data_IF_832386555423
#
_entry.id   IF_832386555423
#
_cell.length_a   1.000
_cell.length_b   1.000
_cell.length_c   1.000
_cell.angle_alpha   90.00
_cell.angle_beta   90.00
_cell.angle_gamma   90.00
#
_symmetry.space_group_name_H-M   'P 1'
#
loop_
_entity.id
_entity.type
_entity.pdbx_description
1 polymer ?
#
# COMPACT_ATOMS: atom_id res chain seq x y z
N UNK A 1 -2.50 4.67 14.94
CA UNK A 1 -1.97 4.08 14.11
C UNK A 1 -2.16 4.66 12.79
N UNK A 2 -3.31 5.69 12.28
CA UNK A 2 -3.66 6.45 11.53
C UNK A 2 -2.44 7.07 11.03
N UNK A 3 -2.16 7.83 12.36
CA UNK A 3 -0.99 8.45 12.43
C UNK A 3 0.50 8.22 11.67
N UNK A 4 0.93 6.78 12.47
CA UNK A 4 1.53 6.33 11.54
C UNK A 4 1.80 5.56 10.49
N UNK A 5 0.88 5.56 9.72
CA UNK A 5 1.02 4.55 8.91
C UNK A 5 0.58 5.73 7.31
N UNK A 6 0.20 7.21 8.09
CA UNK A 6 0.27 7.84 7.10
C UNK A 6 1.60 8.72 6.75
N UNK A 7 1.90 9.23 5.50
CA UNK A 7 3.01 9.99 4.74
C UNK A 7 2.90 11.56 4.69
N UNK A 8 1.60 11.72 5.08
CA UNK A 8 1.46 13.23 4.87
C UNK A 8 0.61 13.74 5.57
N UNK A 9 0.71 14.90 6.12
CA UNK A 9 -0.19 15.66 6.69
C UNK A 9 -1.63 16.28 6.33
N UNK A 10 -3.04 15.91 6.65
CA UNK A 10 -4.03 16.58 6.30
C UNK A 10 -5.19 16.79 7.23
N UNK A 11 -5.82 17.75 7.02
CA UNK A 11 -7.23 18.39 7.81
C UNK A 11 -8.40 17.27 7.35
N UNK A 12 -8.95 17.07 8.06
CA UNK A 12 -10.83 16.30 7.57
C UNK A 12 -11.81 17.16 8.05
N UNK A 13 -12.64 17.19 7.19
CA UNK A 13 -13.82 17.43 8.04
C UNK A 13 -14.47 16.24 8.40
N UNK A 14 -14.75 16.00 9.53
CA UNK A 14 -15.25 15.07 10.18
C UNK A 14 -16.37 15.49 10.77
N UNK A 15 -17.91 14.37 10.67
CA UNK A 15 -18.84 14.55 11.49
C UNK A 15 -18.65 14.86 13.03
N UNK A 16 -20.08 16.15 13.52
CA UNK A 16 -19.64 16.03 15.09
C UNK A 16 -19.66 14.58 15.97
N UNK A 17 -18.63 14.16 16.92
CA UNK A 17 -18.73 13.24 17.99
C UNK A 17 -18.25 12.09 16.55
N UNK A 18 -17.36 12.62 16.13
CA UNK A 18 -16.47 11.55 14.90
C UNK A 18 -15.60 10.99 16.55
N UNK A 19 -15.03 9.71 16.61
CA UNK A 19 -13.78 9.28 17.18
C UNK A 19 -12.88 9.35 15.67
N UNK A 20 -12.88 9.93 14.60
CA UNK A 20 -11.27 10.17 13.90
C UNK A 20 -10.86 11.66 14.38
N UNK A 21 -9.84 11.57 13.98
CA UNK A 21 -8.81 13.06 15.14
C UNK A 21 -9.03 13.82 12.93
N UNK A 22 -9.35 14.80 13.56
CA UNK A 22 -9.71 15.68 12.20
C UNK A 22 -8.22 16.18 11.75
N UNK A 23 -7.25 16.40 12.13
CA UNK A 23 -5.82 16.36 12.30
C UNK A 23 -4.95 15.68 12.23
N UNK A 24 -4.53 15.20 10.99
CA UNK A 24 -3.53 14.02 10.98
C UNK A 24 -2.19 14.75 10.79
N UNK A 25 -1.28 14.84 11.66
CA UNK A 25 -0.16 14.94 11.56
C UNK A 25 0.78 13.29 11.01
N UNK A 26 0.76 12.84 10.09
CA UNK A 26 1.40 11.82 9.17
C UNK A 26 3.24 11.86 10.22
N UNK A 27 3.01 10.39 10.23
CA UNK A 27 4.64 10.04 10.98
C UNK A 27 5.12 8.78 9.57
N UNK A 28 3.68 8.45 8.59
CA UNK A 28 4.76 7.40 7.88
C UNK A 28 6.02 7.32 7.08
N UNK A 29 6.64 8.75 7.04
CA UNK A 29 7.87 8.77 6.62
C UNK A 29 9.08 8.45 7.44
N UNK A 30 9.01 8.91 8.41
CA UNK A 30 9.88 8.66 9.58
C UNK A 30 9.85 7.14 10.08
N UNK A 31 8.57 6.34 9.72
CA UNK A 31 7.92 5.05 9.95
C UNK A 31 9.00 4.36 8.69
N UNK A 32 8.84 4.48 7.70
CA UNK A 32 9.46 4.16 6.36
C UNK A 32 11.10 4.13 6.46
N UNK A 33 11.46 5.32 7.02
CA UNK A 33 12.77 5.57 6.71
C UNK A 33 13.42 4.56 8.14
N UNK A 34 12.74 4.27 9.32
CA UNK A 34 12.94 3.65 10.04
C UNK A 34 13.24 1.84 9.79
N UNK A 35 12.23 1.52 9.04
CA UNK A 35 12.08 0.02 7.84
C UNK A 35 13.71 0.16 7.61
N UNK A 36 13.94 0.81 6.29
CA UNK A 36 14.92 1.22 5.51
C UNK A 36 16.26 0.78 6.05
N UNK A 37 16.36 2.12 7.41
CA UNK A 37 18.08 2.40 7.78
C UNK A 37 18.11 1.26 9.02
N UNK A 38 16.98 0.75 9.43
CA UNK A 38 17.60 0.01 10.81
C UNK A 38 16.78 -1.34 10.75
N UNK A 39 15.75 -1.21 10.56
CA UNK A 39 14.78 -2.88 10.48
C UNK A 39 15.57 -3.61 9.51
N UNK A 40 15.24 -3.15 8.12
CA UNK A 40 16.32 -3.82 6.76
C UNK A 40 17.33 -4.57 6.88
N UNK A 41 18.55 -3.63 7.78
CA UNK A 41 19.43 -4.20 7.51
C UNK A 41 19.80 -5.08 8.88
N UNK A 42 19.21 -4.65 9.92
CA UNK A 42 19.16 -5.56 11.26
C UNK A 42 18.52 -6.90 10.89
N UNK A 43 17.65 -7.22 9.73
CA UNK A 43 16.98 -8.01 9.65
C UNK A 43 18.02 -9.04 8.90
N UNK A 44 18.47 -8.22 7.71
CA UNK A 44 19.92 -8.92 6.74
C UNK A 44 21.03 -9.29 7.49
N UNK A 45 21.23 -9.01 8.24
CA UNK A 45 22.19 -9.09 9.33
C UNK A 45 21.78 -10.71 9.91
N UNK A 46 20.90 -10.98 10.73
CA UNK A 46 20.45 -11.59 11.18
C UNK A 46 20.14 -12.91 11.00
N UNK A 47 19.20 -12.86 9.58
CA UNK A 47 18.75 -13.92 8.99
C UNK A 47 19.32 -14.23 7.63
N UNK A 48 18.81 -15.48 7.14
CA UNK A 48 19.06 -15.39 5.57
C UNK A 48 17.95 -15.23 5.02
N UNK A 49 18.37 -13.88 4.43
CA UNK A 49 17.43 -13.26 3.57
C UNK A 49 18.63 -12.98 2.11
N UNK A 50 17.80 -12.29 0.90
CA UNK A 50 18.17 -12.05 -0.16
C UNK A 50 18.25 -10.49 -0.31
N UNK A 51 19.06 -9.89 0.09
CA UNK A 51 18.91 -8.34 0.79
C UNK A 51 18.64 -7.25 -0.80
N UNK A 52 18.92 -7.57 -1.30
CA UNK A 52 19.08 -7.07 -3.14
C UNK A 52 16.99 -6.40 -2.89
N UNK A 53 17.19 -5.33 -3.68
CA UNK A 53 15.94 -4.95 -4.32
C UNK A 53 14.77 -5.91 -4.67
N UNK A 54 15.39 -6.70 -5.70
CA UNK A 54 14.75 -7.60 -6.78
C UNK A 54 14.10 -8.71 -5.67
N UNK A 55 14.50 -8.62 -4.63
CA UNK A 55 13.83 -10.08 -3.57
C UNK A 55 13.04 -9.35 -2.71
N UNK A 56 12.98 -8.03 -2.34
CA UNK A 56 12.57 -6.95 -1.23
C UNK A 56 11.41 -6.65 -1.51
N UNK A 57 9.85 -7.06 -0.83
CA UNK A 57 9.23 -6.11 -1.33
C UNK A 57 8.34 -5.19 0.14
N UNK A 58 7.42 -4.70 -0.18
CA UNK A 58 7.05 -4.13 1.13
C UNK A 58 5.11 -3.97 0.44
N UNK A 59 4.63 -4.41 1.64
CA UNK A 59 3.08 -4.52 1.52
C UNK A 59 2.38 -4.41 2.90
N UNK A 60 1.14 -3.79 2.72
CA UNK A 60 0.20 -3.89 4.07
C UNK A 60 -1.33 -3.89 3.50
N UNK A 61 -1.53 -3.69 4.82
CA UNK A 61 -3.42 -3.57 4.69
C UNK A 61 -4.02 -2.27 4.47
N UNK A 62 -4.96 -2.15 4.17
CA UNK A 62 -5.80 -0.54 4.95
C UNK A 62 -4.69 0.54 4.21
N UNK A 63 -4.55 1.34 5.58
CA UNK A 63 -3.77 2.13 5.31
C UNK A 63 -1.87 1.97 5.61
N UNK A 64 -1.94 0.94 5.82
CA UNK A 64 -0.63 0.51 5.26
C UNK A 64 -0.31 -0.01 4.13
N UNK A 65 -0.95 -0.30 3.46
CA UNK A 65 -1.08 -0.51 1.94
C UNK A 65 -1.00 1.01 1.43
N UNK A 66 -1.81 1.38 1.53
CA UNK A 66 -1.33 3.38 0.98
C UNK A 66 0.11 3.52 0.97
N UNK A 67 0.06 3.58 2.30
CA UNK A 67 1.74 3.62 3.15
C UNK A 67 3.26 2.89 1.96
N UNK A 68 2.70 1.30 1.96
CA UNK A 68 3.31 0.67 0.86
C UNK A 68 3.72 1.08 -0.53
N UNK A 69 2.51 1.85 -0.95
CA UNK A 69 2.36 2.64 -2.06
C UNK A 69 3.44 3.24 -2.25
N UNK A 70 3.13 4.53 -1.16
CA UNK A 70 4.16 5.70 -1.43
C UNK A 70 5.74 4.82 -1.04
N UNK A 71 6.21 3.90 -0.14
CA UNK A 71 7.46 3.91 0.01
C UNK A 71 8.14 2.82 -0.79
N UNK A 72 7.21 2.22 -1.73
CA UNK A 72 7.90 1.70 -3.04
C UNK A 72 8.17 2.79 -4.12
N UNK A 73 7.54 3.86 -4.13
CA UNK A 73 8.00 4.61 -5.41
C UNK A 73 9.36 5.77 -4.23
N UNK A 74 9.04 5.82 -3.30
CA UNK A 74 10.14 7.23 -2.74
C UNK A 74 11.45 5.82 -2.79
N UNK A 75 11.50 4.60 -1.91
CA UNK A 75 12.65 3.69 -1.86
C UNK A 75 13.11 2.67 -2.78
N UNK A 76 13.52 3.51 -4.20
CA UNK A 76 13.98 2.38 -5.22
C UNK A 76 14.73 1.29 -4.87
N UNK A 77 15.97 1.96 -4.20
CA UNK A 77 17.10 1.05 -4.08
C UNK A 77 16.74 -0.32 -2.92
N UNK A 78 15.42 -0.06 -2.45
CA UNK A 78 15.53 -0.90 -1.46
C UNK A 78 14.03 -1.78 -1.52
N UNK A 79 13.30 -1.42 -2.62
CA UNK A 79 11.64 -2.26 -2.80
C UNK A 79 11.61 -1.86 -4.15
N UNK A 80 11.60 -3.09 -5.11
CA UNK A 80 10.85 -3.33 -6.29
C UNK A 80 9.34 -4.20 -5.91
N UNK A 81 8.73 -4.56 -5.23
CA UNK A 81 7.69 -5.40 -5.35
C UNK A 81 6.50 -4.73 -3.99
N UNK A 82 5.44 -4.75 -4.57
CA UNK A 82 4.60 -4.04 -4.30
C UNK A 82 3.09 -4.98 -3.52
N UNK A 83 3.10 -5.43 -2.34
CA UNK A 83 1.80 -5.57 -2.14
C UNK A 83 0.19 -4.90 -1.35
N UNK A 84 -0.55 -5.15 -1.99
CA UNK A 84 -1.66 -4.25 -1.22
C UNK A 84 -2.96 -4.67 -1.25
N UNK A 85 -3.22 -5.09 -0.28
CA UNK A 85 -4.76 -5.80 0.48
C UNK A 85 -5.33 -4.88 0.95
N UNK A 86 -6.65 -4.10 0.38
CA UNK A 86 -7.78 -3.38 0.62
C UNK A 86 -7.21 -1.85 1.23
N UNK A 87 -6.60 -1.71 0.16
CA UNK A 87 -5.81 -0.08 0.37
C UNK A 87 -6.67 0.96 0.58
N UNK A 88 -6.22 1.93 1.47
CA UNK A 88 -7.25 2.86 1.89
C UNK A 88 -6.68 3.87 1.44
N UNK A 89 -6.61 4.03 0.24
CA UNK A 89 -6.29 5.33 -0.76
C UNK A 89 -6.86 6.53 -1.02
N UNK A 90 -8.60 6.52 -0.72
CA UNK A 90 -9.35 7.23 -1.20
C UNK A 90 -9.07 8.63 -0.45
N UNK A 91 -8.91 8.55 0.78
CA UNK A 91 -8.91 9.98 1.62
C UNK A 91 -7.42 10.23 1.28
N UNK A 92 -6.70 9.66 0.88
CA UNK A 92 -5.05 10.23 0.10
C UNK A 92 -4.84 10.59 -0.81
N UNK A 93 -5.90 10.14 -1.84
CA UNK A 93 -5.93 10.15 -3.46
C UNK A 93 -4.76 11.34 -3.41
N UNK A 94 -5.09 12.35 -3.51
CA UNK A 94 -4.89 13.95 -4.17
C UNK A 94 -3.27 13.64 -3.79
N UNK A 95 -2.73 13.27 -2.34
CA UNK A 95 -1.18 13.91 -2.01
C UNK A 95 -0.77 12.10 -3.06
N UNK A 96 -1.23 11.09 -2.93
CA UNK A 96 -0.33 9.86 -3.20
C UNK A 96 -0.50 10.13 -4.73
N UNK A 97 -1.09 10.30 -5.58
CA UNK A 97 -1.41 10.69 -7.06
C UNK A 97 -0.36 11.55 -7.28
N UNK A 98 -0.13 12.77 -6.88
CA UNK A 98 0.97 13.82 -6.42
C UNK A 98 2.85 13.21 -6.56
N UNK A 99 2.72 12.02 -5.34
CA UNK A 99 4.18 11.50 -5.40
C UNK A 99 4.03 10.35 -6.73
N UNK A 100 3.36 9.85 -6.79
CA UNK A 100 3.55 8.94 -7.75
C UNK A 100 3.85 9.32 -8.85
N UNK A 101 3.54 10.64 -9.74
CA UNK A 101 3.58 11.65 -10.45
C UNK A 101 5.25 12.01 -10.56
N UNK A 102 5.33 12.57 -9.33
CA UNK A 102 6.89 12.96 -9.08
C UNK A 102 8.37 11.75 -9.48
N UNK A 103 7.91 10.62 -9.05
CA UNK A 103 8.53 9.46 -8.85
C UNK A 103 8.69 8.63 -10.09
N UNK A 104 9.99 7.95 -10.33
CA UNK A 104 10.10 7.01 -11.42
C UNK A 104 9.84 5.77 -10.72
N UNK A 105 9.21 5.06 -11.38
CA UNK A 105 8.54 3.74 -11.06
C UNK A 105 9.24 2.71 -11.71
N UNK A 106 9.89 2.59 -12.81
CA UNK A 106 10.82 1.82 -13.50
C UNK A 106 11.06 0.94 -12.54
N UNK A 107 11.46 0.74 -11.58
CA UNK A 107 12.25 -0.03 -10.69
C UNK A 107 11.48 -1.26 -10.12
N UNK A 108 10.03 -0.66 -10.16
CA UNK A 108 9.09 -1.56 -9.12
C UNK A 108 8.74 -2.80 -11.19
N UNK A 109 8.74 -4.39 -10.16
CA UNK A 109 8.98 -5.60 -11.26
C UNK A 109 7.21 -6.28 -10.88
N UNK A 110 6.77 -5.84 -9.78
CA UNK A 110 5.68 -6.85 -9.47
C UNK A 110 4.32 -6.04 -8.30
N UNK A 111 3.55 -5.79 -8.81
CA UNK A 111 2.35 -5.26 -7.81
C UNK A 111 0.83 -5.73 -7.71
N UNK A 112 1.12 -6.22 -6.63
CA UNK A 112 -0.23 -6.77 -6.35
C UNK A 112 -1.28 -5.96 -5.66
N UNK A 113 -2.69 -5.55 -6.45
CA UNK A 113 -3.66 -4.42 -5.24
C UNK A 113 -4.44 -5.15 -5.52
N UNK A 114 -5.55 -5.77 -4.16
CA UNK A 114 -6.92 -6.13 -4.13
C UNK A 114 -7.73 -5.36 -3.10
N UNK A 115 -9.38 -6.14 -3.26
CA UNK A 115 -9.93 -5.00 -2.68
C UNK A 115 -11.33 -5.99 -2.40
N UNK A 116 -12.33 -6.00 -1.02
CA UNK A 116 -13.52 -6.41 -1.53
C UNK A 116 -14.38 -5.66 -1.56
N UNK A 117 -15.60 -6.27 -2.08
CA UNK A 117 -17.12 -5.02 -2.44
C UNK A 117 -17.58 -4.70 -1.42
N UNK A 118 -17.63 -5.86 -0.05
CA UNK A 118 -18.23 -5.44 1.30
C UNK A 118 -17.46 -4.25 2.01
N UNK A 119 -16.31 -3.80 1.63
CA UNK A 119 -15.21 -2.97 2.81
C UNK A 119 -15.87 -1.90 3.44
N UNK A 120 -15.72 -1.84 4.42
CA UNK A 120 -15.71 -0.88 5.73
C UNK A 120 -15.00 -0.17 6.58
N UNK A 121 -14.73 1.15 6.39
CA UNK A 121 -13.71 1.41 7.15
C UNK A 121 -14.52 2.35 8.02
N UNK A 122 -13.46 3.68 8.77
CA UNK A 122 -13.73 4.50 9.81
C UNK A 122 -14.37 5.59 9.12
N UNK A 123 -13.73 6.13 7.72
CA UNK A 123 -13.74 6.95 7.08
C UNK A 123 -13.80 6.90 5.61
N UNK A 124 -14.13 5.68 5.06
CA UNK A 124 -13.94 4.93 4.17
C UNK A 124 -14.82 3.92 3.51
N UNK A 125 -15.70 4.52 3.00
CA UNK A 125 -17.00 3.55 2.70
C UNK A 125 -16.70 2.42 1.23
N UNK A 126 -17.29 0.90 0.99
CA UNK A 126 -17.20 0.28 0.30
C UNK A 126 -16.62 0.99 -1.13
N UNK A 127 -17.76 1.58 -1.53
CA UNK A 127 -17.20 2.31 -2.89
C UNK A 127 -16.02 3.11 -2.59
N UNK A 128 -16.06 3.77 -1.68
CA UNK A 128 -14.67 4.90 -1.83
C UNK A 128 -13.58 3.83 -1.74
N UNK A 129 -13.65 2.45 -0.93
CA UNK A 129 -12.24 1.33 -1.15
C UNK A 129 -11.90 1.36 -2.38
N UNK A 130 -13.16 0.52 -3.55
CA UNK A 130 -13.19 0.18 -4.86
C UNK A 130 -12.72 1.34 -5.54
N UNK A 131 -13.11 2.71 -5.59
CA UNK A 131 -12.98 3.69 -6.32
C UNK A 131 -11.10 4.13 -6.53
N UNK A 132 -10.58 4.14 -4.67
CA UNK A 132 -9.50 4.26 -4.81
C UNK A 132 -8.25 3.25 -5.14
N UNK A 133 -8.79 1.96 -4.93
CA UNK A 133 -7.91 0.81 -5.78
C UNK A 133 -8.16 0.84 -7.25
N UNK A 134 -9.21 0.90 -7.73
CA UNK A 134 -9.66 0.99 -9.85
C UNK A 134 -8.63 2.42 -9.76
N UNK A 135 -8.87 3.77 -9.09
CA UNK A 135 -7.97 4.76 -9.24
C UNK A 135 -6.37 4.54 -9.45
N UNK A 136 -5.78 3.83 -8.68
CA UNK A 136 -4.41 3.21 -8.84
C UNK A 136 -3.97 2.45 -9.32
N UNK A 137 -4.86 1.34 -9.79
CA UNK A 137 -5.16 0.31 -10.82
C UNK A 137 -4.47 1.11 -11.94
N UNK A 138 -5.53 1.92 -12.01
CA UNK A 138 -5.38 2.80 -13.61
C UNK A 138 -4.48 3.82 -13.67
N UNK A 139 -3.78 3.94 -12.87
CA UNK A 139 -2.52 5.00 -12.53
C UNK A 139 -1.48 3.93 -13.02
N UNK A 140 -0.97 2.60 -12.25
CA UNK A 140 0.16 2.06 -12.61
C UNK A 140 0.06 1.42 -14.03
N UNK A 141 -1.48 1.12 -14.51
CA UNK A 141 -1.91 1.08 -16.19
C UNK A 141 -1.06 1.84 -16.75
N UNK A 142 -1.48 3.34 -16.26
CA UNK A 142 -0.74 4.25 -17.55
C UNK A 142 0.94 4.75 -17.41
N UNK A 143 1.46 4.18 -16.61
CA UNK A 143 2.71 4.07 -16.37
C UNK A 143 3.55 2.97 -17.15
N UNK A 144 2.40 2.02 -17.90
CA UNK A 144 3.16 0.49 -19.03
C UNK A 144 3.42 -0.83 -18.44
N UNK A 145 2.52 -0.68 -16.95
CA UNK A 145 2.51 -1.63 -16.26
C UNK A 145 1.60 -2.69 -16.70
N UNK A 146 1.89 -4.22 -17.30
CA UNK A 146 1.01 -4.87 -17.78
C UNK A 146 0.58 -6.15 -17.00
N UNK A 147 -0.28 -7.13 -17.50
CA UNK A 147 -0.63 -7.83 -17.05
C UNK A 147 -0.23 -9.27 -16.34
N UNK A 148 1.05 -9.06 -16.73
CA UNK A 148 2.13 -10.12 -16.47
C UNK A 148 2.67 -9.03 -14.82
N UNK A 149 2.83 -8.08 -14.58
CA UNK A 149 3.30 -7.15 -13.84
C UNK A 149 2.65 -6.59 -12.98
N UNK A 150 1.16 -6.41 -13.53
CA UNK A 150 0.36 -6.08 -12.25
C UNK A 150 -1.33 -6.24 -12.37
N UNK A 151 -1.16 -7.09 -11.05
CA UNK A 151 -2.67 -8.02 -10.32
C UNK A 151 -3.24 -7.44 -9.90
N UNK A 152 -4.82 -6.94 -10.56
CA UNK A 152 -5.76 -6.57 -9.69
C UNK A 152 -6.86 -7.33 -9.10
N UNK A 153 -7.56 -7.43 -7.96
CA UNK A 153 -8.48 -8.44 -7.54
C UNK A 153 -9.57 -7.68 -7.25
N UNK A 154 -10.98 -7.93 -7.54
CA UNK A 154 -11.72 -7.41 -6.59
C UNK A 154 -12.52 -9.01 -6.23
N UNK A 155 -12.81 -8.83 -4.97
CA UNK A 155 -13.29 -10.18 -3.88
C UNK A 155 -15.15 -9.74 -3.93
N UNK A 156 -15.68 -10.37 -4.32
CA UNK A 156 -17.48 -9.96 -3.90
C UNK A 156 -17.46 -10.24 -3.06
N UNK A 157 -17.21 -11.13 -1.90
CA UNK A 157 -17.89 -11.37 -0.38
C UNK A 157 -16.83 -11.25 0.52
N UNK A 158 -16.09 -10.27 0.42
CA UNK A 158 -14.84 -9.73 1.23
C UNK A 158 -15.20 -8.43 1.87
N UNK A 159 -14.86 -8.45 3.33
CA UNK A 159 -15.05 -6.85 3.98
C UNK A 159 -13.93 -6.65 4.40
N UNK A 160 -14.04 -5.52 5.34
CA UNK A 160 -12.39 -4.69 5.78
C UNK A 160 -12.05 -5.54 6.69
N UNK A 161 -11.61 -6.51 7.20
CA UNK A 161 -11.33 -7.67 7.82
C UNK A 161 -10.11 -8.59 7.74
N UNK A 162 -9.39 -8.63 8.85
CA UNK A 162 -7.95 -9.12 9.06
C UNK A 162 -8.37 -10.65 9.22
N UNK A 163 -9.61 -11.38 8.96
CA UNK A 163 -9.80 -12.78 8.68
C UNK A 163 -9.96 -12.55 7.04
N UNK A 164 -10.32 -11.56 6.29
CA UNK A 164 -10.38 -11.60 4.96
C UNK A 164 -9.24 -11.74 4.60
N UNK A 165 -7.96 -11.02 4.91
CA UNK A 165 -6.93 -10.32 4.30
C UNK A 165 -6.13 -11.48 4.65
N UNK A 166 -5.73 -12.19 5.19
CA UNK A 166 -5.54 -13.25 6.22
C UNK A 166 -5.63 -14.23 4.84
N UNK A 167 -6.75 -14.61 4.49
CA UNK A 167 -7.13 -15.87 3.31
C UNK A 167 -6.52 -14.85 2.21
N UNK A 168 -6.29 -13.93 1.62
CA UNK A 168 -5.62 -13.07 0.45
C UNK A 168 -4.69 -13.37 0.37
N UNK A 169 -3.88 -13.04 1.52
CA UNK A 169 -2.51 -13.06 1.92
C UNK A 169 -1.52 -14.45 0.76
N UNK A 170 -1.51 -15.27 1.36
CA UNK A 170 -0.53 -16.12 0.18
C UNK A 170 -0.53 -16.19 -1.05
N UNK A 171 -1.73 -16.23 -1.57
CA UNK A 171 -1.78 -15.93 -2.95
C UNK A 171 -1.10 -14.61 -3.47
N UNK A 172 -1.39 -13.42 -2.79
CA UNK A 172 -1.03 -12.08 -2.96
C UNK A 172 0.63 -12.32 -3.21
N UNK A 173 1.19 -13.26 -2.20
CA UNK A 173 2.92 -13.26 -1.64
C UNK A 173 3.66 -14.01 -2.93
N UNK A 174 2.78 -15.24 -3.17
CA UNK A 174 2.76 -16.05 -4.50
C UNK A 174 3.30 -15.35 -5.53
N UNK A 175 2.35 -14.19 -6.04
CA UNK A 175 1.84 -13.26 -7.11
C UNK A 175 3.14 -12.80 -7.40
N UNK A 176 3.41 -11.83 -6.18
CA UNK A 176 4.99 -10.56 -6.11
C UNK A 176 6.18 -11.50 -6.22
N UNK A 177 6.21 -12.53 -6.24
CA UNK A 177 7.56 -13.60 -5.85
C UNK A 177 7.18 -14.48 -7.19
N UNK A 178 6.76 -14.40 -8.08
CA UNK A 178 6.14 -15.30 -9.46
C UNK A 178 7.54 -16.02 -9.94
N UNK A 179 8.40 -14.64 -10.20
CA UNK A 179 9.97 -15.19 -10.93
C UNK A 179 10.58 -15.42 -9.87
N UNK A 180 10.31 -16.27 -9.08
CA UNK A 180 11.88 -16.96 -7.54
C UNK A 180 11.95 -18.39 -7.52
#
# INVERSE_FOLDING_TARGET
RTRQYSPYSKHFEVPPGSSFEADIAGTGREYLEWIVRELKPWIDRNYRTRPQKEYTALGGYSTAGMLSTYGVAMYPKTFSRLMVISGAFYIWMDCLEQTLESCNTDHIRYIYLDVGVNEQGRMTTAEQFLKGAAIIHEKFRSYGFGREQLKYEIFEDQEHSQRAWRRRFPDAVRWIFQDL
#
